data_IF_438713648658
#
_entry.id   IF_438713648658
#
_cell.length_a   1.000
_cell.length_b   1.000
_cell.length_c   1.000
_cell.angle_alpha   90.00
_cell.angle_beta   90.00
_cell.angle_gamma   90.00
#
_symmetry.space_group_name_H-M   'P 1'
#
loop_
_entity.id
_entity.type
_entity.pdbx_description
1 polymer ?
#
# COMPACT_ATOMS: atom_id res chain seq x y z
N UNK A 1 -23.81 12.39 15.32
CA UNK A 1 -23.76 11.05 14.13
C UNK A 1 -22.62 11.25 13.48
N UNK A 2 -21.44 9.54 14.02
CA UNK A 2 -20.13 9.91 13.19
C UNK A 2 -20.56 9.30 11.98
N UNK A 3 -19.82 10.06 10.55
CA UNK A 3 -20.47 10.16 9.34
C UNK A 3 -19.55 9.12 9.16
N UNK A 4 -19.75 7.46 8.39
CA UNK A 4 -19.19 6.45 7.70
C UNK A 4 -18.51 7.00 6.58
N UNK A 5 -16.91 7.14 6.71
CA UNK A 5 -15.87 7.44 5.24
C UNK A 5 -17.05 7.00 3.87
N UNK A 6 -16.70 7.20 3.14
CA UNK A 6 -17.19 7.04 1.89
C UNK A 6 -16.21 5.77 1.46
N UNK A 7 -15.69 5.46 1.71
CA UNK A 7 -14.21 4.56 1.33
C UNK A 7 -15.09 2.62 2.32
N UNK A 8 -15.67 3.26 3.30
CA UNK A 8 -16.41 2.39 4.07
C UNK A 8 -17.73 2.03 3.19
N UNK A 9 -18.87 3.06 3.04
CA UNK A 9 -19.84 3.20 2.73
C UNK A 9 -20.06 2.21 0.95
N UNK A 10 -18.98 2.32 0.36
CA UNK A 10 -18.68 1.98 -0.95
C UNK A 10 -18.48 0.84 -1.14
N UNK A 11 -17.89 -0.25 0.05
CA UNK A 11 -17.53 -1.51 0.08
C UNK A 11 -18.33 -2.28 -0.79
N UNK A 12 -17.88 -3.10 -1.93
CA UNK A 12 -18.82 -4.07 -2.52
C UNK A 12 -19.03 -5.01 -1.47
N UNK A 13 -20.37 -5.58 -2.09
CA UNK A 13 -21.37 -7.15 -1.49
C UNK A 13 -21.31 -7.71 -1.14
N UNK A 14 -20.36 -8.02 -3.08
CA UNK A 14 -20.56 -9.55 -3.56
C UNK A 14 -18.63 -9.59 -4.39
N UNK A 15 -18.54 -10.31 -4.32
CA UNK A 15 -17.24 -10.75 -5.49
C UNK A 15 -17.53 -10.17 -7.17
N UNK A 16 -18.90 -10.09 -7.35
CA UNK A 16 -19.36 -9.73 -8.89
C UNK A 16 -18.92 -8.09 -8.84
N UNK A 17 -19.28 -7.45 -7.62
CA UNK A 17 -19.13 -5.77 -7.36
C UNK A 17 -18.04 -5.40 -7.15
N UNK A 18 -17.13 -6.56 -6.68
CA UNK A 18 -15.12 -6.15 -6.54
C UNK A 18 -14.51 -5.72 -8.01
N UNK A 19 -14.41 -4.45 -7.67
CA UNK A 19 -13.13 -3.43 -8.58
C UNK A 19 -11.60 -3.92 -8.60
N UNK A 20 -11.86 -5.13 -9.81
CA UNK A 20 -10.18 -5.17 -9.65
C UNK A 20 -9.35 -6.69 -8.51
N UNK A 21 -8.29 -7.43 -9.28
CA UNK A 21 -7.65 -8.28 -9.04
C UNK A 21 -8.12 -9.34 -9.51
N UNK A 22 -8.55 -9.38 -11.44
CA UNK A 22 -9.29 -10.21 -12.06
C UNK A 22 -8.27 -11.71 -12.25
N UNK A 23 -6.99 -11.58 -12.00
CA UNK A 23 -6.15 -12.30 -11.90
C UNK A 23 -6.37 -13.69 -10.92
N UNK A 24 -6.97 -12.76 -10.11
CA UNK A 24 -7.23 -13.59 -8.21
C UNK A 24 -8.43 -14.25 -8.60
N UNK A 25 -9.23 -12.84 -8.94
CA UNK A 25 -10.96 -13.25 -8.85
C UNK A 25 -11.82 -13.26 -9.95
N UNK A 26 -11.20 -13.94 -11.29
CA UNK A 26 -11.47 -13.47 -12.36
C UNK A 26 -12.01 -15.30 -12.46
N UNK A 27 -12.82 -15.42 -13.53
CA UNK A 27 -13.48 -16.67 -13.83
C UNK A 27 -12.32 -17.63 -14.25
N UNK A 28 -13.24 -18.52 -13.28
CA UNK A 28 -11.67 -20.08 -13.75
C UNK A 28 -10.17 -19.65 -12.79
N UNK A 29 -10.09 -18.82 -11.88
CA UNK A 29 -9.00 -18.56 -11.60
C UNK A 29 -8.93 -19.42 -9.63
N UNK A 30 -7.74 -19.99 -9.37
CA UNK A 30 -7.98 -20.62 -8.24
C UNK A 30 -8.45 -20.21 -6.98
N UNK A 31 -8.30 -18.81 -6.84
CA UNK A 31 -8.97 -18.24 -5.41
C UNK A 31 -10.53 -18.55 -5.54
N UNK A 32 -10.89 -18.22 -6.84
CA UNK A 32 -12.72 -18.38 -6.73
C UNK A 32 -13.55 -19.63 -7.05
N UNK A 33 -12.18 -20.42 -7.59
CA UNK A 33 -12.61 -21.74 -7.57
C UNK A 33 -12.83 -22.40 -6.23
N UNK A 34 -11.70 -21.94 -5.15
CA UNK A 34 -11.53 -22.26 -4.16
C UNK A 34 -12.70 -21.86 -3.25
N UNK A 35 -13.37 -20.53 -3.56
CA UNK A 35 -14.56 -20.56 -3.01
C UNK A 35 -15.59 -21.30 -3.10
N UNK A 36 -15.81 -20.84 -4.50
CA UNK A 36 -17.12 -21.43 -4.91
C UNK A 36 -17.15 -23.20 -4.41
N UNK A 37 -15.96 -23.71 -4.09
CA UNK A 37 -15.86 -25.12 -4.03
C UNK A 37 -15.99 -25.51 -2.29
N UNK A 38 -16.32 -24.31 -1.94
CA UNK A 38 -15.69 -24.38 0.20
C UNK A 38 -14.42 -24.86 0.27
N UNK A 39 -14.01 -24.82 -0.45
CA UNK A 39 -12.53 -25.72 0.10
C UNK A 39 -11.32 -24.62 0.53
N UNK A 40 -11.41 -23.41 1.17
CA UNK A 40 -11.06 -22.32 1.58
C UNK A 40 -9.68 -23.16 2.76
N UNK A 41 -8.61 -22.68 1.64
CA UNK A 41 -7.11 -22.63 2.49
C UNK A 41 -6.69 -21.29 3.16
N UNK A 42 -6.04 -21.06 4.31
CA UNK A 42 -5.33 -20.16 5.08
C UNK A 42 -4.53 -19.63 3.71
N UNK A 43 -4.41 -17.69 4.24
CA UNK A 43 -3.57 -17.39 3.19
C UNK A 43 -3.24 -15.96 3.35
N UNK A 44 -2.35 -15.19 2.86
CA UNK A 44 -1.82 -13.94 2.96
C UNK A 44 -1.56 -13.49 1.92
N UNK A 45 -2.46 -12.12 1.85
CA UNK A 45 -3.07 -10.70 0.98
C UNK A 45 -1.62 -10.11 1.09
N UNK A 46 -0.97 -10.11 -0.19
CA UNK A 46 0.39 -9.03 -0.21
C UNK A 46 0.13 -8.33 -0.99
N UNK A 47 0.20 -6.79 -1.21
CA UNK A 47 -0.08 -6.07 -2.05
C UNK A 47 -0.11 -4.53 -1.41
N UNK A 48 0.08 -3.32 -2.26
CA UNK A 48 0.17 -2.12 -1.61
C UNK A 48 -1.56 -1.85 -0.75
N UNK A 49 -0.96 -0.77 -0.22
CA UNK A 49 -2.68 0.41 0.47
C UNK A 49 -3.93 0.67 -0.70
N UNK A 50 -4.88 0.37 -0.58
CA UNK A 50 -6.33 0.94 -1.44
C UNK A 50 -6.26 0.07 -2.40
N UNK A 51 -5.87 -1.21 -2.59
CA UNK A 51 -5.88 -2.43 -3.13
C UNK A 51 -7.18 -3.56 -3.41
N UNK A 52 -7.39 -3.03 -1.92
CA UNK A 52 -8.99 -4.03 -1.65
C UNK A 52 -8.55 -5.64 -0.61
N UNK A 53 -7.28 -5.30 -0.28
CA UNK A 53 -7.11 -6.95 0.74
C UNK A 53 -8.14 -7.37 1.69
N UNK A 54 -8.42 -5.78 2.60
CA UNK A 54 -9.32 -6.54 4.21
C UNK A 54 -11.09 -6.15 3.33
N UNK A 55 -11.06 -5.70 2.15
CA UNK A 55 -12.73 -5.91 1.41
C UNK A 55 -12.76 -7.29 0.25
N UNK A 56 -11.68 -8.15 0.15
CA UNK A 56 -11.44 -9.40 -0.46
C UNK A 56 -11.95 -10.13 0.64
N UNK A 57 -11.05 -10.21 1.58
CA UNK A 57 -11.10 -10.80 3.03
C UNK A 57 -12.91 -10.87 3.30
N UNK A 58 -12.88 -10.05 3.55
CA UNK A 58 -14.89 -9.81 3.90
C UNK A 58 -16.03 -10.37 3.08
N UNK A 59 -15.61 -10.23 1.53
CA UNK A 59 -16.15 -10.77 0.84
C UNK A 59 -16.26 -12.54 0.12
N UNK A 60 -15.10 -12.96 0.52
CA UNK A 60 -15.03 -14.25 0.69
C UNK A 60 -15.08 -14.86 2.46
N UNK A 61 -15.32 -14.29 3.52
CA UNK A 61 -16.38 -14.76 4.46
C UNK A 61 -17.69 -14.98 3.95
N UNK A 62 -18.48 -13.81 3.53
CA UNK A 62 -19.54 -13.81 3.16
C UNK A 62 -19.91 -15.03 2.11
N UNK A 63 -19.04 -14.70 1.18
CA UNK A 63 -19.53 -16.14 0.30
C UNK A 63 -19.50 -17.71 0.51
N UNK A 64 -18.32 -18.06 1.59
CA UNK A 64 -18.20 -19.13 2.72
C UNK A 64 -19.66 -19.47 4.16
N UNK A 65 -20.15 -18.03 3.80
CA UNK A 65 -21.21 -18.20 4.74
C UNK A 65 -20.13 -18.53 6.25
N UNK A 66 -19.01 -18.15 6.34
CA UNK A 66 -18.25 -17.97 7.72
C UNK A 66 -18.26 -16.99 8.39
N UNK A 67 -18.23 -17.19 9.77
CA UNK A 67 -18.14 -16.18 10.66
C UNK A 67 -16.48 -15.31 10.16
N UNK A 68 -16.63 -13.87 10.06
CA UNK A 68 -15.55 -12.61 9.83
C UNK A 68 -15.59 -12.14 10.94
N UNK A 69 -13.58 -12.45 11.90
CA UNK A 69 -13.48 -11.68 12.77
C UNK A 69 -12.22 -10.78 12.24
N UNK A 70 -12.47 -9.75 12.12
CA UNK A 70 -11.36 -8.55 11.85
C UNK A 70 -10.70 -8.21 12.88
N UNK A 71 -9.14 -8.32 13.17
CA UNK A 71 -8.28 -7.66 13.97
C UNK A 71 -7.59 -7.05 13.11
N UNK A 72 -6.70 -5.81 13.38
CA UNK A 72 -5.34 -5.15 13.32
C UNK A 72 -4.37 -5.50 13.86
N UNK A 73 -2.86 -5.70 13.54
CA UNK A 73 -2.07 -6.61 14.41
C UNK A 73 -1.02 -5.40 14.69
N UNK A 74 -1.51 -3.94 14.39
CA UNK A 74 -0.70 -2.81 15.00
C UNK A 74 -1.62 -2.49 15.90
N UNK A 75 -3.08 -3.06 17.07
CA UNK A 75 -3.65 -2.62 17.66
C UNK A 75 -4.12 -4.06 18.41
N UNK A 76 -4.14 -5.08 18.40
CA UNK A 76 -4.19 -6.35 18.72
C UNK A 76 -3.41 -7.23 19.69
N UNK A 77 -3.40 -7.50 20.86
CA UNK A 77 -2.78 -8.79 21.57
C UNK A 77 -3.02 -10.28 21.51
N UNK A 78 -2.32 -11.10 22.14
CA UNK A 78 -2.19 -12.20 22.14
C UNK A 78 -4.01 -12.93 23.09
N UNK A 79 -4.33 -11.77 23.79
CA UNK A 79 -5.63 -11.54 24.37
C UNK A 79 -6.65 -11.70 23.59
N UNK A 80 -6.42 -10.98 22.21
CA UNK A 80 -7.59 -10.87 21.68
C UNK A 80 -7.92 -12.44 20.45
N UNK A 81 -6.63 -12.82 20.24
CA UNK A 81 -6.15 -13.67 19.11
C UNK A 81 -7.27 -15.21 20.54
N UNK A 82 -7.02 -15.30 21.51
CA UNK A 82 -7.53 -16.28 22.51
C UNK A 82 -8.82 -15.99 23.16
N UNK A 83 -9.20 -14.94 22.52
CA UNK A 83 -11.50 -14.94 22.64
C UNK A 83 -11.72 -15.17 21.27
N UNK A 84 -10.98 -14.76 20.34
CA UNK A 84 -11.36 -15.56 18.84
C UNK A 84 -11.69 -16.84 19.15
N UNK A 85 -9.90 -17.38 19.22
CA UNK A 85 -10.26 -18.85 19.06
C UNK A 85 -11.14 -19.67 19.98
N UNK A 86 -11.77 -19.32 21.13
CA UNK A 86 -12.37 -19.79 22.39
C UNK A 86 -13.70 -19.28 22.03
N UNK A 87 -14.35 -18.25 20.99
CA UNK A 87 -15.30 -18.29 20.45
C UNK A 87 -15.66 -19.28 19.12
N UNK A 88 -14.68 -19.40 18.23
CA UNK A 88 -14.24 -20.58 17.41
C UNK A 88 -14.67 -21.85 17.45
N UNK A 89 -14.09 -22.52 18.92
CA UNK A 89 -13.86 -23.59 19.50
C UNK A 89 -15.67 -24.05 20.07
N UNK A 90 -15.94 -22.87 20.38
CA UNK A 90 -17.31 -22.89 20.70
C UNK A 90 -18.58 -23.11 19.67
N UNK A 91 -18.06 -22.48 18.39
CA UNK A 91 -18.84 -22.66 16.98
C UNK A 91 -18.10 -24.06 16.17
N UNK A 92 -17.62 -24.39 16.51
CA UNK A 92 -16.93 -25.48 15.80
C UNK A 92 -17.72 -26.47 14.84
N UNK A 93 -19.06 -27.21 15.46
CA UNK A 93 -20.13 -27.37 14.92
C UNK A 93 -21.22 -26.78 13.95
N UNK A 94 -21.27 -25.42 14.39
CA UNK A 94 -22.28 -24.46 13.32
C UNK A 94 -21.83 -23.64 12.06
N UNK A 95 -20.55 -22.94 11.89
CA UNK A 95 -19.61 -22.24 11.15
C UNK A 95 -18.38 -22.32 11.46
N UNK A 96 -17.75 -22.00 9.60
CA UNK A 96 -16.06 -21.89 10.04
C UNK A 96 -16.00 -20.51 10.42
N UNK A 97 -14.61 -20.61 11.19
CA UNK A 97 -14.59 -18.79 11.49
C UNK A 97 -12.55 -18.44 10.53
N UNK A 98 -13.46 -17.48 10.30
CA UNK A 98 -12.63 -16.47 9.18
C UNK A 98 -12.00 -15.83 10.01
N UNK A 99 -10.38 -15.47 10.28
CA UNK A 99 -9.87 -14.91 11.65
C UNK A 99 -9.16 -13.65 10.17
N UNK A 100 -9.41 -12.48 10.00
CA UNK A 100 -8.63 -11.31 9.30
C UNK A 100 -7.26 -10.88 10.24
N UNK A 101 -6.50 -10.55 9.45
CA UNK A 101 -5.30 -9.69 10.72
C UNK A 101 -5.01 -9.17 9.55
N UNK A 102 -4.92 -7.66 9.63
CA UNK A 102 -4.58 -6.53 9.26
C UNK A 102 -2.97 -6.27 9.75
N UNK A 103 -1.97 -5.64 8.36
CA UNK A 103 -0.57 -5.25 9.07
C UNK A 103 -0.08 -6.53 9.33
N UNK A 104 -0.05 -8.04 8.87
CA UNK A 104 -0.02 -9.27 9.86
C UNK A 104 2.05 -9.07 10.01
N UNK A 105 2.39 -8.32 9.62
CA UNK A 105 4.21 -7.81 9.58
C UNK A 105 4.44 -7.60 11.00
N UNK A 106 3.47 -6.31 11.85
CA UNK A 106 3.34 -6.21 12.66
C UNK A 106 3.51 -7.13 14.23
N UNK A 107 3.12 -8.56 13.82
CA UNK A 107 3.34 -9.72 14.44
C UNK A 107 4.43 -9.98 14.86
N UNK A 108 4.96 -9.97 16.60
CA UNK A 108 6.10 -10.83 16.54
C UNK A 108 6.21 -12.23 16.45
N UNK A 109 7.61 -13.08 16.20
CA UNK A 109 7.35 -14.27 16.15
C UNK A 109 6.43 -15.12 17.24
N UNK A 110 6.66 -14.51 18.35
CA UNK A 110 5.79 -15.11 19.56
C UNK A 110 4.28 -15.47 19.27
N UNK A 111 3.72 -13.86 18.67
CA UNK A 111 2.53 -14.24 18.30
C UNK A 111 1.84 -14.98 16.86
N UNK A 112 2.82 -15.05 15.97
CA UNK A 112 2.78 -16.01 14.69
C UNK A 112 2.50 -17.01 14.96
N UNK A 113 3.51 -17.73 16.04
CA UNK A 113 4.04 -18.98 16.25
C UNK A 113 2.55 -19.36 17.39
N UNK A 114 1.64 -18.75 17.75
CA UNK A 114 0.66 -18.99 18.70
C UNK A 114 -0.53 -19.53 17.63
N UNK A 115 -0.61 -18.93 16.53
CA UNK A 115 -1.44 -19.11 15.30
C UNK A 115 -1.64 -20.57 15.08
N UNK A 116 0.08 -20.92 14.53
CA UNK A 116 -0.08 -22.23 14.03
C UNK A 116 -1.26 -23.41 14.64
N UNK A 117 -1.00 -24.01 15.95
CA UNK A 117 -1.95 -24.87 16.23
C UNK A 117 -3.26 -24.58 15.47
N UNK A 118 -3.93 -23.30 14.93
CA UNK A 118 -5.49 -23.57 15.32
C UNK A 118 -5.49 -23.38 13.62
N UNK A 119 -4.68 -23.01 13.05
CA UNK A 119 -4.41 -22.89 11.55
C UNK A 119 -4.45 -24.27 10.69
N UNK A 120 -3.59 -25.23 11.77
CA UNK A 120 -3.43 -26.69 11.28
C UNK A 120 -4.45 -27.07 11.66
N UNK A 121 -5.48 -26.99 12.67
CA UNK A 121 -6.29 -28.35 13.07
C UNK A 121 -7.74 -27.43 12.29
N UNK A 122 -7.71 -26.25 11.70
CA UNK A 122 -8.84 -25.80 10.51
C UNK A 122 -9.39 -25.08 12.37
N UNK A 123 -9.03 -24.89 13.15
CA UNK A 123 -9.93 -23.67 14.26
C UNK A 123 -10.44 -22.96 13.24
N UNK A 124 -9.12 -22.15 13.08
CA UNK A 124 -9.26 -21.03 11.85
C UNK A 124 -9.07 -20.98 10.69
N UNK A 125 -9.48 -20.30 9.95
CA UNK A 125 -9.20 -20.13 8.62
C UNK A 125 -8.08 -18.55 8.40
N UNK A 126 -6.96 -18.75 8.42
CA UNK A 126 -6.80 -17.21 8.56
C UNK A 126 -6.31 -16.15 7.06
N UNK A 127 -6.65 -15.56 6.99
CA UNK A 127 -6.67 -14.29 6.07
C UNK A 127 -5.90 -12.86 6.60
N UNK A 128 -4.08 -13.31 6.23
CA UNK A 128 -3.05 -12.30 6.67
C UNK A 128 -3.46 -11.51 5.84
N UNK A 129 -3.06 -10.15 5.89
CA UNK A 129 -2.85 -8.75 5.17
C UNK A 129 -1.42 -8.16 5.22
N UNK A 130 -0.67 -7.68 3.94
CA UNK A 130 0.41 -7.11 4.21
C UNK A 130 0.59 -5.95 3.07
N UNK A 131 1.58 -5.07 3.51
CA UNK A 131 2.28 -4.33 2.12
C UNK A 131 3.93 -4.53 2.35
N UNK A 132 4.24 -5.19 3.23
CA UNK A 132 5.35 -5.91 2.88
C UNK A 132 5.78 -7.21 3.04
N UNK A 133 6.93 -7.82 1.84
CA UNK A 133 7.30 -8.77 1.69
C UNK A 133 7.00 -10.12 2.60
N UNK A 134 6.01 -11.07 1.99
CA UNK A 134 5.62 -11.80 3.36
C UNK A 134 7.29 -13.10 3.63
N UNK A 135 7.76 -12.99 2.83
CA UNK A 135 8.80 -13.70 3.00
C UNK A 135 9.58 -13.36 4.25
N UNK A 136 9.90 -12.00 4.11
CA UNK A 136 10.79 -11.96 5.21
C UNK A 136 10.26 -11.28 6.91
N UNK A 137 8.88 -10.96 6.68
CA UNK A 137 7.89 -10.61 7.70
C UNK A 137 7.11 -11.50 8.66
N UNK A 138 6.84 -12.87 7.94
CA UNK A 138 5.98 -13.91 8.37
C UNK A 138 6.60 -15.29 8.64
N UNK A 139 6.79 -15.83 9.40
CA UNK A 139 7.34 -16.64 9.78
C UNK A 139 7.48 -18.08 9.11
N UNK A 140 8.83 -18.73 8.36
CA UNK A 140 8.50 -20.08 7.84
C UNK A 140 7.50 -21.19 7.73
N UNK A 141 7.13 -21.34 9.17
CA UNK A 141 6.16 -22.57 9.58
C UNK A 141 4.89 -21.84 9.42
N UNK A 142 4.22 -20.74 9.00
CA UNK A 142 2.97 -19.99 8.71
C UNK A 142 2.72 -19.97 7.33
N UNK A 143 3.95 -19.57 6.70
CA UNK A 143 3.79 -19.58 5.32
C UNK A 143 3.61 -20.84 4.75
N UNK A 144 4.13 -21.93 5.45
CA UNK A 144 3.94 -22.76 4.53
C UNK A 144 2.70 -23.60 4.49
N UNK A 145 1.93 -22.84 5.36
CA UNK A 145 0.51 -23.51 5.71
C UNK A 145 -0.44 -22.65 4.93
N UNK A 146 -0.04 -21.36 4.36
CA UNK A 146 -1.35 -20.63 3.84
C UNK A 146 -0.54 -19.85 2.47
N UNK A 147 -1.44 -20.01 1.70
CA UNK A 147 -1.07 -20.06 0.23
C UNK A 147 -0.92 -17.63 0.18
N UNK A 148 -0.52 -17.77 -1.26
CA UNK A 148 0.42 -16.38 -1.23
C UNK A 148 -0.85 -15.55 -1.83
N UNK A 149 -1.09 -14.84 -2.32
CA UNK A 149 -1.81 -13.82 -2.96
C UNK A 149 -1.52 -12.80 -3.36
N UNK A 150 -1.05 -11.93 -4.82
CA UNK A 150 -0.24 -10.65 -4.84
C UNK A 150 -1.48 -10.37 -5.31
N UNK A 151 -2.04 -8.82 -4.58
CA UNK A 151 -2.73 -7.98 -5.06
C UNK A 151 -2.20 -6.85 -5.89
N UNK A 152 -2.04 -6.37 -7.12
CA UNK A 152 -1.70 -5.73 -8.05
C UNK A 152 -2.51 -4.20 -7.24
N UNK A 153 -1.34 -3.05 -7.90
CA UNK A 153 -2.02 -1.42 -7.50
C UNK A 153 -3.22 -1.90 -8.89
N UNK A 154 -4.37 -0.89 -8.36
CA UNK A 154 -5.51 -0.39 -9.55
C UNK A 154 -5.09 0.13 -10.92
N UNK A 155 -5.58 -0.30 -12.06
CA UNK A 155 -5.12 -0.14 -13.12
C UNK A 155 -6.37 1.27 -13.62
N UNK A 156 -5.59 1.92 -14.21
CA UNK A 156 -6.52 3.60 -14.67
C UNK A 156 -8.07 3.01 -14.91
N UNK A 157 -8.48 2.15 -15.73
CA UNK A 157 -9.73 1.78 -15.94
C UNK A 157 -10.15 1.21 -14.65
N UNK A 158 -9.95 0.82 -13.59
CA UNK A 158 -10.55 0.14 -12.38
C UNK A 158 -10.91 1.31 -11.52
N UNK A 159 -9.46 2.30 -11.65
CA UNK A 159 -9.92 3.59 -10.67
C UNK A 159 -10.81 4.58 -11.49
N UNK A 160 -10.99 4.70 -12.48
CA UNK A 160 -11.93 5.29 -13.46
C UNK A 160 -13.47 4.53 -13.20
N UNK A 161 -13.55 3.15 -12.94
CA UNK A 161 -14.68 2.65 -12.28
C UNK A 161 -15.39 3.26 -10.74
N UNK A 162 -14.25 3.18 -10.00
CA UNK A 162 -14.37 3.42 -8.40
C UNK A 162 -14.95 5.01 -8.06
N UNK A 163 -14.12 6.12 -9.16
CA UNK A 163 -14.34 7.46 -8.69
C UNK A 163 -16.07 7.59 -9.42
N UNK A 164 -16.39 6.86 -10.85
CA UNK A 164 -17.79 6.92 -10.85
C UNK A 164 -18.71 6.22 -9.77
N UNK A 165 -18.63 5.18 -9.09
CA UNK A 165 -18.75 5.12 -7.85
C UNK A 165 -19.28 5.66 -6.49
N UNK A 166 -17.64 6.61 -6.18
CA UNK A 166 -17.73 7.55 -5.51
C UNK A 166 -18.56 8.91 -5.81
N UNK A 167 -18.93 8.79 -7.04
CA UNK A 167 -19.52 10.09 -7.39
C UNK A 167 -20.99 10.18 -7.40
N UNK A 168 -21.47 8.57 -7.55
CA UNK A 168 -23.24 8.44 -7.94
C UNK A 168 -23.41 8.41 -6.00
N UNK A 169 -22.80 7.99 -5.30
CA UNK A 169 -22.97 8.14 -4.21
C UNK A 169 -22.78 9.62 -3.18
N UNK A 170 -21.81 10.30 -3.76
CA UNK A 170 -21.88 11.73 -3.46
C UNK A 170 -23.17 12.84 -3.92
N UNK A 171 -23.56 12.24 -4.92
CA UNK A 171 -24.33 13.22 -5.71
C UNK A 171 -25.84 12.10 -6.06
N UNK A 172 -26.55 11.77 -4.77
CA UNK A 172 -27.69 10.58 -4.74
C UNK A 172 -28.47 11.38 -5.84
N UNK A 173 -29.20 12.72 -5.75
CA UNK A 173 -30.05 13.40 -6.48
C UNK A 173 -30.16 13.86 -8.00
N UNK A 174 -28.81 13.49 -8.38
CA UNK A 174 -28.10 13.47 -9.82
C UNK A 174 -28.55 12.19 -10.15
N UNK A 175 -29.49 12.14 -11.64
CA UNK A 175 -29.44 10.64 -12.75
C UNK A 175 -28.65 10.54 -13.62
N UNK A 176 -28.60 9.37 -14.36
CA UNK A 176 -28.00 9.22 -15.19
C UNK A 176 -26.72 9.80 -15.25
N UNK A 177 -26.13 10.14 -16.34
CA UNK A 177 -24.45 10.23 -16.89
C UNK A 177 -24.01 11.37 -15.51
N UNK A 178 -24.73 12.63 -15.16
CA UNK A 178 -24.53 13.31 -14.50
C UNK A 178 -24.11 13.05 -12.79
N UNK A 179 -24.60 12.14 -12.60
CA UNK A 179 -24.47 11.95 -10.92
C UNK A 179 -22.80 11.21 -10.83
N UNK A 180 -22.45 10.53 -12.24
CA UNK A 180 -20.89 10.38 -11.84
C UNK A 180 -20.12 11.07 -13.01
N UNK A 181 -20.50 12.04 -13.78
CA UNK A 181 -19.74 12.47 -14.43
C UNK A 181 -18.35 13.74 -13.20
N UNK A 182 -17.71 13.81 -14.44
CA UNK A 182 -16.14 14.44 -14.09
C UNK A 182 -15.39 14.36 -15.12
N UNK A 183 -14.91 15.95 -15.10
CA UNK A 183 -14.50 16.95 -16.27
C UNK A 183 -13.30 15.84 -16.47
N UNK A 184 -12.74 15.45 -17.78
CA UNK A 184 -11.52 14.63 -17.51
C UNK A 184 -10.07 14.88 -17.13
N UNK A 185 -9.68 16.29 -17.17
CA UNK A 185 -8.58 16.89 -16.32
C UNK A 185 -8.41 16.57 -14.60
N UNK A 186 -9.62 16.57 -14.06
CA UNK A 186 -9.76 16.34 -13.10
C UNK A 186 -10.15 14.64 -12.73
N UNK A 187 -10.34 13.58 -13.79
CA UNK A 187 -10.43 12.35 -13.39
C UNK A 187 -8.98 11.83 -13.37
N UNK A 188 -8.17 12.89 -14.56
CA UNK A 188 -6.85 12.23 -14.46
C UNK A 188 -6.17 12.66 -13.72
N UNK A 189 -6.51 13.72 -13.16
CA UNK A 189 -5.49 14.10 -11.65
C UNK A 189 -6.01 12.89 -10.23
N UNK A 190 -7.30 12.31 -10.55
CA UNK A 190 -7.57 11.69 -9.19
C UNK A 190 -6.69 10.55 -9.94
N UNK A 191 -6.82 9.94 -10.92
CA UNK A 191 -6.01 8.65 -11.21
C UNK A 191 -4.53 9.04 -10.64
N UNK A 192 -3.65 10.03 -11.22
CA UNK A 192 -2.62 9.99 -11.44
C UNK A 192 -2.04 10.48 -9.93
N UNK A 193 -2.96 11.27 -8.73
CA UNK A 193 -2.99 11.28 -7.47
C UNK A 193 -2.75 9.86 -6.60
N UNK A 194 -3.60 9.12 -6.89
CA UNK A 194 -4.09 8.05 -6.22
C UNK A 194 -3.10 6.83 -6.63
N UNK A 195 -2.27 6.52 -7.61
CA UNK A 195 -1.12 5.56 -7.82
C UNK A 195 -1.49 5.00 -7.52
N UNK A 196 -3.20 3.85 -8.11
CA UNK A 196 -3.54 2.38 -7.85
C UNK A 196 -4.65 2.58 -5.94
N UNK A 197 -4.25 3.07 -5.69
CA UNK A 197 -5.12 3.22 -4.12
C UNK A 197 -6.64 3.81 -4.38
N UNK A 198 -7.62 2.83 -4.05
CA UNK A 198 -8.97 3.10 -4.50
C UNK A 198 -9.32 4.27 -3.21
N UNK A 199 -9.07 3.63 -1.93
CA UNK A 199 -9.24 4.43 -0.89
C UNK A 199 -8.54 6.14 -0.55
N UNK A 200 -7.76 6.46 -1.28
CA UNK A 200 -7.42 7.48 -1.54
C UNK A 200 -8.41 8.27 -2.31
N UNK A 201 -8.33 7.95 -3.75
CA UNK A 201 -9.79 8.64 -4.25
C UNK A 201 -10.93 8.81 -3.63
N UNK A 202 -11.33 7.76 -2.99
CA UNK A 202 -12.30 7.89 -2.19
C UNK A 202 -12.68 8.77 -1.14
N UNK A 203 -11.65 8.99 -0.49
CA UNK A 203 -11.58 10.10 0.35
C UNK A 203 -11.09 11.78 -0.19
N UNK A 204 -10.49 11.84 -0.91
CA UNK A 204 -10.05 13.22 -1.77
C UNK A 204 -11.82 13.79 -1.94
N UNK A 205 -12.25 12.56 -2.72
CA UNK A 205 -13.57 12.82 -3.08
C UNK A 205 -14.74 12.99 -2.58
N UNK A 206 -14.45 12.25 -1.44
CA UNK A 206 -15.37 12.79 0.11
C UNK A 206 -14.96 13.64 0.80
N UNK A 207 -13.45 14.23 0.99
CA UNK A 207 -13.39 15.50 1.09
C UNK A 207 -13.42 16.80 0.65
N UNK A 208 -13.41 17.00 -0.57
CA UNK A 208 -13.60 17.74 -1.55
C UNK A 208 -15.12 18.25 -1.76
N UNK A 209 -16.21 16.57 -2.04
CA UNK A 209 -17.62 17.53 -1.65
C UNK A 209 -17.92 18.16 -0.58
N UNK A 210 -17.33 17.32 0.88
CA UNK A 210 -17.48 18.11 1.83
C UNK A 210 -17.72 19.28 2.14
N UNK A 211 -16.15 20.00 1.90
CA UNK A 211 -15.22 21.26 1.37
C UNK A 211 -16.16 22.52 0.82
N UNK A 212 -16.76 21.80 -0.72
CA UNK A 212 -16.82 22.61 -2.17
C UNK A 212 -18.20 22.42 -2.17
N UNK A 213 -18.95 21.24 -2.23
CA UNK A 213 -20.26 20.85 -2.61
C UNK A 213 -19.93 20.26 -4.25
N UNK A 214 -19.14 21.00 -4.62
CA UNK A 214 -18.56 20.78 -6.37
C UNK A 214 -17.32 19.82 -6.31
N UNK A 215 -17.28 19.09 -7.21
CA UNK A 215 -15.85 18.43 -7.30
C UNK A 215 -15.43 19.14 -9.32
N UNK A 216 -14.53 19.81 -8.77
CA UNK A 216 -13.58 19.94 -10.10
C UNK A 216 -12.19 20.33 -9.66
N UNK A 217 -11.73 20.42 -10.89
CA UNK A 217 -9.92 19.95 -10.46
C UNK A 217 -9.23 21.23 -9.67
N UNK A 218 -10.13 22.96 -9.90
CA UNK A 218 -9.67 23.49 -8.85
C UNK A 218 -9.93 23.28 -7.24
N UNK A 219 -11.48 22.67 -7.36
CA UNK A 219 -11.49 22.22 -5.59
C UNK A 219 -10.96 21.02 -5.61
N UNK A 220 -10.33 20.02 -6.04
CA UNK A 220 -9.78 18.72 -5.58
C UNK A 220 -8.31 19.25 -5.51
N UNK A 221 -7.87 20.08 -6.22
CA UNK A 221 -6.36 20.65 -5.64
C UNK A 221 -5.91 22.08 -4.33
N UNK A 222 -7.52 22.29 -4.26
CA UNK A 222 -7.32 22.84 -2.75
C UNK A 222 -8.00 22.22 -1.75
N UNK A 223 -8.54 21.06 -1.71
CA UNK A 223 -9.32 20.45 -0.84
C UNK A 223 -7.56 19.84 -0.07
N UNK A 224 -6.69 19.38 -1.09
CA UNK A 224 -5.75 18.72 -0.72
C UNK A 224 -4.45 19.52 -0.08
N UNK A 225 -4.70 21.00 -0.75
CA UNK A 225 -3.97 21.75 0.16
C UNK A 225 -4.37 22.21 1.57
N UNK A 226 -6.13 22.21 1.73
CA UNK A 226 -6.43 22.89 2.69
C UNK A 226 -6.37 21.60 4.09
N UNK A 227 -5.54 22.61 5.12
CA UNK A 227 -5.04 21.71 6.25
C UNK A 227 -5.83 20.85 7.24
N UNK A 228 -7.09 19.95 6.11
CA UNK A 228 -7.71 19.54 7.35
C UNK A 228 -7.35 17.83 6.97
N UNK A 229 -6.14 17.74 5.85
CA UNK A 229 -5.48 16.44 5.66
C UNK A 229 -4.02 16.53 5.76
N UNK A 230 -4.07 17.40 7.24
CA UNK A 230 -2.24 17.54 7.56
C UNK A 230 -2.44 16.03 9.01
N UNK A 231 -3.32 15.17 8.55
CA UNK A 231 -2.96 13.87 9.09
C UNK A 231 -3.28 12.64 7.62
N UNK A 232 -2.48 12.53 6.90
CA UNK A 232 -1.95 11.52 6.11
C UNK A 232 -0.46 11.62 5.09
N UNK A 233 0.18 11.30 5.57
CA UNK A 233 1.57 11.65 5.07
C UNK A 233 0.97 10.67 4.02
N UNK A 234 1.72 11.45 2.41
CA UNK A 234 1.34 10.58 1.78
C UNK A 234 1.22 11.50 0.03
N UNK A 235 1.74 10.66 -1.00
CA UNK A 235 1.56 11.08 -2.54
C UNK A 235 2.43 11.95 -3.27
N UNK A 236 2.06 13.13 -3.98
CA UNK A 236 2.08 13.47 -5.01
C UNK A 236 2.95 14.54 -5.03
N UNK A 237 3.23 15.55 -4.22
CA UNK A 237 4.86 16.01 -3.63
C UNK A 237 5.57 15.03 -3.42
N UNK A 238 5.95 14.16 -2.60
CA UNK A 238 6.32 13.74 -1.92
C UNK A 238 7.51 12.65 -3.30
N UNK A 239 6.48 12.09 -4.46
CA UNK A 239 6.83 11.28 -5.73
C UNK A 239 7.73 12.21 -6.39
N UNK A 240 7.19 14.05 -6.48
CA UNK A 240 7.60 14.79 -7.75
C UNK A 240 9.07 15.34 -6.66
N UNK A 241 8.80 15.53 -5.39
CA UNK A 241 10.14 15.94 -4.73
C UNK A 241 11.18 15.09 -4.62
N UNK A 242 11.00 13.73 -4.46
CA UNK A 242 12.08 12.57 -4.70
C UNK A 242 12.48 12.39 -5.93
N UNK A 243 11.72 12.58 -6.41
CA UNK A 243 11.83 11.69 -8.33
C UNK A 243 12.90 13.36 -8.62
N UNK A 244 12.46 14.44 -8.37
CA UNK A 244 13.23 15.35 -8.32
C UNK A 244 14.63 15.88 -8.22
N UNK A 245 14.63 15.09 -6.75
CA UNK A 245 15.63 15.09 -5.85
C UNK A 245 16.58 14.28 -6.87
N UNK A 246 16.19 12.93 -7.06
CA UNK A 246 17.15 12.23 -8.23
C UNK A 246 17.57 12.27 -9.03
N UNK A 247 16.62 13.01 -10.15
CA UNK A 247 16.90 13.69 -10.91
C UNK A 247 18.08 14.23 -11.15
N UNK A 248 18.24 15.43 -9.97
CA UNK A 248 19.19 16.69 -10.01
C UNK A 248 20.38 15.76 -9.34
N UNK A 249 20.79 15.07 -8.92
CA UNK A 249 21.72 14.22 -8.30
C UNK A 249 22.14 13.60 -9.88
N UNK A 250 21.28 12.70 -10.44
CA UNK A 250 21.84 12.27 -11.47
C UNK A 250 22.42 13.25 -12.63
N UNK A 251 21.75 14.07 -13.14
CA UNK A 251 22.84 15.44 -13.65
C UNK A 251 24.02 15.96 -13.28
N UNK A 252 24.20 15.73 -11.76
CA UNK A 252 24.97 16.05 -11.09
C UNK A 252 25.19 17.65 -10.76
N UNK A 253 23.98 18.06 -10.55
CA UNK A 253 23.69 19.35 -9.72
C UNK A 253 23.45 19.47 -8.68
N UNK A 254 24.33 19.67 -7.71
CA UNK A 254 24.04 19.46 -5.83
C UNK A 254 23.34 20.46 -5.45
N UNK A 255 23.34 21.70 -5.74
CA UNK A 255 22.55 22.91 -5.34
C UNK A 255 20.92 22.79 -5.57
N UNK A 256 20.55 21.71 -6.86
CA UNK A 256 19.39 21.62 -7.04
C UNK A 256 18.87 21.02 -6.39
N UNK A 257 19.98 19.24 -5.95
CA UNK A 257 19.41 18.10 -5.34
C UNK A 257 19.37 18.75 -3.99
N UNK A 258 20.13 19.55 -3.19
CA UNK A 258 19.83 20.03 -1.80
C UNK A 258 18.86 20.98 -1.74
N UNK A 259 18.34 21.62 -2.85
CA UNK A 259 16.97 22.11 -2.80
C UNK A 259 15.75 21.43 -2.44
N UNK A 260 15.39 20.38 -3.05
CA UNK A 260 14.53 19.54 -2.91
C UNK A 260 14.48 19.04 -1.94
N UNK A 261 16.20 18.16 -1.42
CA UNK A 261 16.06 17.79 -0.03
C UNK A 261 15.72 19.09 0.80
N UNK A 262 15.43 19.77 1.18
CA UNK A 262 15.34 21.31 1.81
C UNK A 262 13.71 20.80 1.96
N UNK A 263 13.39 21.04 0.44
CA UNK A 263 11.79 21.26 0.82
C UNK A 263 10.98 19.54 1.31
N UNK A 264 12.00 18.27 0.80
CA UNK A 264 11.32 17.05 1.91
C UNK A 264 11.66 17.06 3.08
N UNK A 265 12.54 17.81 3.91
CA UNK A 265 12.81 17.86 5.22
C UNK A 265 11.61 18.79 5.87
N UNK A 266 11.83 19.75 5.22
CA UNK A 266 11.14 20.72 5.89
C UNK A 266 9.06 20.66 5.82
N UNK A 267 9.02 19.55 4.75
CA UNK A 267 7.65 19.05 4.70
C UNK A 267 7.32 17.98 5.48
N UNK A 268 8.62 17.69 6.20
CA UNK A 268 8.19 16.44 7.53
C UNK A 268 8.33 15.28 6.96
N UNK A 269 8.97 14.56 5.76
CA UNK A 269 9.13 13.66 5.44
C UNK A 269 10.03 12.78 5.91
N UNK A 270 9.87 11.17 5.46
CA UNK A 270 10.76 10.51 6.10
C UNK A 270 12.30 10.13 6.27
N UNK A 271 12.90 10.72 7.05
CA UNK A 271 14.77 10.62 6.41
C UNK A 271 14.77 9.61 5.89
N UNK A 272 14.60 8.34 6.91
CA UNK A 272 14.95 6.75 6.13
C UNK A 272 14.23 6.63 4.62
N UNK A 273 13.57 7.34 4.72
CA UNK A 273 13.14 7.10 2.94
C UNK A 273 13.59 7.92 1.93
N UNK A 274 14.46 9.11 2.61
CA UNK A 274 15.18 9.87 1.44
C UNK A 274 16.58 9.21 1.82
N UNK A 275 17.32 8.52 2.59
CA UNK A 275 18.14 7.80 2.72
C UNK A 275 18.34 6.25 1.68
N UNK A 276 17.20 5.76 1.91
CA UNK A 276 16.68 4.31 1.23
C UNK A 276 16.74 4.76 -0.55
N UNK A 277 16.62 5.60 -0.98
CA UNK A 277 16.38 6.02 -1.94
C UNK A 277 18.19 6.99 -2.88
N UNK A 278 18.53 7.04 -1.83
CA UNK A 278 19.90 7.73 -1.86
C UNK A 278 21.17 6.29 -2.20
N UNK A 279 20.06 5.01 -0.89
CA UNK A 279 21.27 4.01 -1.70
C UNK A 279 20.90 3.21 -2.74
N UNK A 280 19.39 2.93 -3.52
CA UNK A 280 19.16 2.51 -4.36
C UNK A 280 20.14 3.49 -5.46
N UNK A 281 20.60 4.76 -5.74
CA UNK A 281 20.81 5.78 -6.70
C UNK A 281 22.52 5.55 -6.56
N UNK A 282 23.00 5.14 -5.35
CA UNK A 282 24.65 5.14 -5.46
C UNK A 282 24.56 3.55 -6.28
N UNK A 283 24.49 2.67 -6.49
CA UNK A 283 24.15 1.28 -6.77
C UNK A 283 23.33 1.70 -8.38
N UNK A 284 22.37 2.33 -8.70
CA UNK A 284 22.13 2.13 -9.98
C UNK A 284 22.61 2.99 -11.06
N UNK A 285 23.32 4.68 -10.52
CA UNK A 285 23.58 5.50 -10.81
C UNK A 285 25.16 5.67 -11.23
N UNK A 286 25.29 5.63 -10.03
CA UNK A 286 26.98 5.48 -9.62
C UNK A 286 27.70 4.38 -9.82
N UNK A 287 27.23 3.22 -9.60
CA UNK A 287 27.58 1.82 -9.78
C UNK A 287 28.78 1.47 -9.69
N UNK A 288 29.58 0.68 -10.77
CA UNK A 288 30.80 0.53 -11.01
C UNK A 288 31.90 2.04 -11.11
N UNK A 289 31.55 3.18 -10.91
CA UNK A 289 32.13 4.44 -10.90
C UNK A 289 32.92 4.34 -9.72
N UNK A 290 32.50 4.40 -8.93
CA UNK A 290 32.75 4.46 -7.55
C UNK A 290 31.97 3.86 -6.36
N UNK A 291 32.42 2.14 -6.35
CA UNK A 291 31.44 1.16 -5.13
C UNK A 291 31.44 1.99 -4.04
N UNK A 292 32.47 2.79 -3.62
CA UNK A 292 32.52 3.26 -1.94
C UNK A 292 31.12 4.12 -1.86
N UNK A 293 30.56 4.50 -3.05
CA UNK A 293 29.02 5.11 -3.19
C UNK A 293 28.17 4.67 -2.03
N UNK A 294 27.89 3.10 -2.67
CA UNK A 294 27.24 2.41 -2.00
C UNK A 294 27.62 2.12 -0.41
N UNK A 295 28.82 2.54 -0.03
CA UNK A 295 29.01 2.06 1.38
C UNK A 295 28.55 3.58 2.53
N UNK A 296 29.20 5.07 1.50
CA UNK A 296 28.64 6.25 2.01
C UNK A 296 27.45 6.15 2.34
N UNK A 297 26.11 5.65 1.31
CA UNK A 297 25.18 6.21 1.25
C UNK A 297 24.60 4.76 2.61
N UNK A 298 24.97 3.79 2.43
CA UNK A 298 24.40 3.25 3.67
C UNK A 298 24.81 3.59 4.93
N UNK A 299 25.97 4.46 5.04
CA UNK A 299 26.52 5.07 6.34
C UNK A 299 25.66 6.04 6.69
N UNK A 300 25.15 7.10 5.86
CA UNK A 300 23.98 8.20 5.83
C UNK A 300 22.64 7.41 6.61
N UNK A 301 22.39 6.55 5.53
CA UNK A 301 21.06 5.83 6.30
C UNK A 301 21.38 4.84 7.52
N UNK A 302 22.22 4.68 8.25
CA UNK A 302 22.64 4.13 9.35
C UNK A 302 22.43 5.35 10.17
N UNK A 303 22.92 6.35 9.70
CA UNK A 303 23.01 7.65 10.69
C UNK A 303 21.70 8.42 10.83
N UNK A 304 20.76 8.01 9.82
CA UNK A 304 19.34 8.23 10.08
C UNK A 304 18.47 7.57 11.03
N UNK A 305 18.81 6.35 10.77
CA UNK A 305 18.11 5.36 12.36
C UNK A 305 18.55 5.65 12.91
N UNK A 306 20.01 5.95 13.55
CA UNK A 306 20.75 6.10 14.90
C UNK A 306 20.51 7.66 15.62
N UNK A 307 20.32 8.47 14.49
CA UNK A 307 20.23 9.94 15.16
C UNK A 307 19.04 10.62 15.18
N UNK A 308 18.25 10.37 14.46
CA UNK A 308 17.13 11.28 13.70
C UNK A 308 17.34 12.10 13.22
N UNK A 309 15.64 12.57 13.26
CA UNK A 309 15.52 14.51 13.12
C UNK A 309 15.76 14.94 14.76
N UNK A 310 15.74 16.17 14.74
CA UNK A 310 16.74 17.46 13.23
C UNK A 310 17.89 16.76 12.80
N UNK A 311 18.83 16.31 13.69
CA UNK A 311 20.26 16.15 13.35
C UNK A 311 21.01 15.48 12.24
N UNK A 312 19.56 14.56 11.61
CA UNK A 312 19.54 13.58 10.57
C UNK A 312 19.71 14.55 9.27
N UNK A 313 18.96 15.42 9.59
CA UNK A 313 19.24 16.22 8.08
C UNK A 313 20.56 16.80 7.61
N UNK A 314 21.47 16.60 8.39
CA UNK A 314 23.29 16.95 8.17
C UNK A 314 23.63 16.06 7.40
N UNK A 315 23.38 14.99 7.80
CA UNK A 315 23.83 13.57 7.22
C UNK A 315 23.45 13.36 6.02
N UNK A 316 21.66 13.32 5.22
CA UNK A 316 21.50 13.49 4.74
C UNK A 316 21.83 14.14 3.34
N UNK A 317 22.28 16.26 4.03
CA UNK A 317 22.66 16.92 3.15
C UNK A 317 24.28 16.38 2.35
N UNK A 318 24.91 15.99 3.35
CA UNK A 318 26.25 15.44 3.44
C UNK A 318 26.05 14.44 2.10
N UNK A 319 25.31 13.16 2.27
CA UNK A 319 25.25 12.29 1.08
C UNK A 319 24.67 12.71 0.02
N UNK A 320 23.98 13.61 -0.15
CA UNK A 320 23.15 14.44 -1.20
C UNK A 320 24.03 14.95 -1.94
N UNK A 321 25.43 15.83 -1.17
CA UNK A 321 26.23 16.34 -2.30
C UNK A 321 27.39 15.03 -2.56
N UNK A 322 27.25 14.36 -1.81
CA UNK A 322 29.04 13.26 -2.57
C UNK A 322 28.28 12.83 -3.55
N UNK A 323 26.76 11.70 -3.52
CA UNK A 323 26.69 11.32 -4.06
C UNK A 323 26.03 12.01 -6.02
N UNK A 324 25.79 13.72 -5.59
CA UNK A 324 25.68 14.03 -6.80
C UNK A 324 26.63 14.51 -7.56
N UNK A 325 27.90 14.67 -6.63
CA UNK A 325 29.21 14.87 -7.52
C UNK A 325 29.81 13.32 -7.70
N UNK A 326 29.76 12.83 -7.70
CA UNK A 326 30.37 11.33 -8.31
C UNK A 326 29.63 11.04 -9.44
N UNK A 327 30.88 10.26 -10.42
CA UNK A 327 30.77 9.92 -11.48
C UNK A 327 29.51 8.85 -11.88
N UNK A 328 29.04 9.00 -12.76
CA UNK A 328 28.07 8.23 -13.11
C UNK A 328 28.33 6.96 -13.87
N UNK A 329 27.83 5.82 -13.75
CA UNK A 329 28.03 4.78 -14.33
C UNK A 329 26.67 3.33 -14.20
N UNK A 330 25.63 3.40 -14.81
CA UNK A 330 24.69 2.67 -15.05
C UNK A 330 24.54 1.09 -15.60
N UNK A 331 25.79 1.11 -16.05
CA UNK A 331 26.59 -0.30 -16.54
C UNK A 331 25.76 -1.41 -16.55
N UNK A 332 26.34 -1.64 -14.72
CA UNK A 332 25.65 -2.85 -13.62
C UNK A 332 24.29 -3.39 -13.69
N UNK A 333 23.11 -1.83 -13.96
CA UNK A 333 22.31 -2.20 -13.45
C UNK A 333 21.29 -2.33 -15.39
N UNK A 334 21.81 -1.63 -15.92
CA UNK A 334 21.50 -1.70 -17.55
C UNK A 334 21.87 -3.45 -17.60
N UNK A 335 22.75 -3.69 -17.69
CA UNK A 335 23.26 -5.33 -18.00
C UNK A 335 22.43 -6.13 -17.09
N UNK A 336 21.82 -6.18 -15.57
CA UNK A 336 21.07 -7.00 -14.96
C UNK A 336 19.95 -6.88 -15.53
N UNK A 337 18.81 -5.65 -15.72
CA UNK A 337 17.94 -5.46 -16.65
C UNK A 337 17.62 -6.22 -17.78
N UNK A 338 18.50 -6.22 -18.96
CA UNK A 338 18.71 -6.76 -20.02
C UNK A 338 18.94 -8.58 -19.57
N UNK A 339 19.65 -9.18 -18.51
CA UNK A 339 19.78 -10.45 -18.21
C UNK A 339 17.94 -10.86 -17.69
N UNK A 340 17.54 -9.97 -17.17
CA UNK A 340 16.05 -10.24 -16.92
C UNK A 340 15.17 -10.37 -17.44
N UNK A 341 15.71 -9.53 -18.71
CA UNK A 341 14.00 -9.36 -19.71
C UNK A 341 14.04 -11.06 -20.47
N UNK A 342 15.42 -11.29 -20.61
CA UNK A 342 15.68 -12.64 -21.36
C UNK A 342 15.46 -13.60 -20.72
N UNK A 343 15.27 -13.70 -18.99
CA UNK A 343 14.87 -15.10 -18.22
C UNK A 343 13.47 -15.26 -18.38
N UNK A 344 12.68 -13.57 -18.50
CA UNK A 344 10.99 -13.54 -18.93
C UNK A 344 10.92 -14.29 -20.10
N UNK A 345 11.44 -14.06 -21.26
CA UNK A 345 10.77 -14.58 -22.59
C UNK A 345 10.47 -16.10 -22.45
#
# INVERSE_FOLDING_TARGET
MIDVPLADRLRPKTLKDFVGQRHLVGLDKPLLLSIQKKTLHSMIFWGPPGCGKTTLARLIAQEMEANFVGLSAVSCGKADIKKVVAEAKATLFQQQTILFLDEIHRFNKLQQDYLLPFVETGTLTLIGATTENPSFTVISPLLSRCQIFVLEPLSQSELIQIIKLGLKALNPHLRGERSSHLGGDARDFLIEFSNGDARQVLNLLEATHKLYKTITLKNLKNALQSKFLRYDRGGEEHFNTISSLIKSMRASDPDAALYYLARMVNAGEDPLFIARRMVVFASEDIGMAQPTALVVANDVFRACETIGYPECQENLAHGVVYLSLAKKDRSAYDAYMKALEDVKK
#
